data_IF_746093873170
#
_entry.id   IF_746093873170
#
_cell.length_a   1.000
_cell.length_b   1.000
_cell.length_c   1.000
_cell.angle_alpha   90.00
_cell.angle_beta   90.00
_cell.angle_gamma   90.00
#
_symmetry.space_group_name_H-M   'P 1'
#
loop_
_entity.id
_entity.type
_entity.pdbx_description
1 polymer ?
#
# COMPACT_ATOMS: atom_id res chain seq x y z
N UNK A 1 -35.39 -19.91 -61.30
CA UNK A 1 -36.48 -19.19 -61.02
C UNK A 1 -35.94 -18.68 -59.87
N UNK A 2 -36.26 -17.35 -59.23
CA UNK A 2 -35.90 -17.22 -57.69
C UNK A 2 -37.06 -18.01 -56.66
N UNK A 3 -36.40 -18.54 -55.75
CA UNK A 3 -37.17 -18.80 -54.60
C UNK A 3 -37.61 -17.85 -53.82
N UNK A 4 -38.88 -17.83 -53.20
CA UNK A 4 -39.55 -16.64 -52.14
C UNK A 4 -39.72 -17.69 -50.91
N UNK A 5 -39.50 -16.76 -50.15
CA UNK A 5 -39.73 -17.15 -48.84
C UNK A 5 -41.65 -17.19 -48.13
N UNK A 6 -41.87 -18.46 -48.03
CA UNK A 6 -43.07 -18.71 -47.79
C UNK A 6 -43.70 -18.01 -46.41
N UNK A 7 -42.96 -17.17 -45.81
CA UNK A 7 -43.29 -16.64 -44.79
C UNK A 7 -43.60 -15.25 -45.07
N UNK A 8 -42.90 -14.60 -45.42
CA UNK A 8 -43.10 -13.51 -45.32
C UNK A 8 -42.61 -12.74 -46.58
N UNK A 9 -42.50 -13.54 -47.97
CA UNK A 9 -42.59 -13.39 -49.44
C UNK A 9 -41.03 -12.70 -49.80
N UNK A 10 -40.44 -12.24 -49.28
CA UNK A 10 -39.07 -11.96 -49.37
C UNK A 10 -37.78 -13.14 -50.37
N UNK A 11 -37.16 -12.83 -51.47
CA UNK A 11 -36.38 -13.28 -52.26
C UNK A 11 -35.94 -14.21 -51.17
N UNK A 12 -35.19 -15.32 -51.68
CA UNK A 12 -34.13 -16.52 -50.39
C UNK A 12 -32.86 -15.63 -51.02
N UNK A 13 -31.27 -15.96 -49.80
CA UNK A 13 -30.42 -16.22 -50.48
C UNK A 13 -30.45 -16.73 -51.61
N UNK A 14 -28.63 -17.30 -51.87
CA UNK A 14 -28.40 -18.55 -52.67
C UNK A 14 -27.94 -19.58 -51.46
N UNK A 15 -28.52 -19.08 -50.29
CA UNK A 15 -27.81 -20.74 -48.99
C UNK A 15 -29.52 -21.07 -48.94
N UNK A 16 -30.42 -20.41 -49.78
CA UNK A 16 -31.72 -20.77 -49.33
C UNK A 16 -32.38 -20.45 -47.91
N UNK A 17 -31.42 -19.17 -47.33
CA UNK A 17 -32.12 -18.60 -46.51
C UNK A 17 -33.00 -17.64 -46.20
N UNK A 18 -34.37 -16.60 -45.52
CA UNK A 18 -34.96 -15.97 -45.43
C UNK A 18 -33.82 -14.65 -44.83
N UNK A 19 -33.55 -13.37 -45.84
CA UNK A 19 -32.77 -12.52 -44.60
C UNK A 19 -33.81 -12.02 -43.66
N UNK A 20 -34.65 -11.66 -43.51
CA UNK A 20 -35.74 -11.32 -42.86
C UNK A 20 -36.48 -12.31 -41.45
N UNK A 21 -36.24 -13.58 -41.83
CA UNK A 21 -37.20 -14.57 -40.90
C UNK A 21 -35.77 -15.53 -40.53
N UNK A 22 -34.54 -15.75 -40.77
CA UNK A 22 -33.92 -16.78 -40.72
C UNK A 22 -32.50 -15.74 -40.50
N UNK A 23 -32.75 -13.98 -40.18
CA UNK A 23 -31.39 -13.74 -40.05
C UNK A 23 -30.20 -13.82 -38.32
N UNK A 24 -30.67 -15.03 -37.78
CA UNK A 24 -29.76 -15.32 -37.00
C UNK A 24 -29.11 -16.31 -37.40
N UNK A 25 -29.93 -17.16 -38.36
CA UNK A 25 -29.00 -18.18 -39.11
C UNK A 25 -27.64 -17.66 -39.87
N UNK A 26 -28.49 -16.82 -40.44
CA UNK A 26 -27.18 -16.02 -41.69
C UNK A 26 -25.80 -15.21 -41.20
N UNK A 27 -26.08 -14.68 -39.71
CA UNK A 27 -25.32 -14.52 -38.58
C UNK A 27 -24.01 -15.84 -38.10
N UNK A 28 -24.68 -16.95 -37.52
CA UNK A 28 -24.01 -17.89 -37.39
C UNK A 28 -23.12 -18.39 -38.77
N UNK A 29 -23.92 -18.56 -39.96
CA UNK A 29 -22.98 -19.12 -40.95
C UNK A 29 -21.75 -17.98 -41.33
N UNK A 30 -21.65 -16.81 -40.87
CA UNK A 30 -21.02 -15.91 -41.30
C UNK A 30 -19.64 -15.57 -40.53
N UNK A 31 -19.72 -16.01 -38.84
CA UNK A 31 -18.77 -16.41 -37.81
C UNK A 31 -17.96 -17.21 -37.94
N UNK A 32 -18.55 -18.33 -38.61
CA UNK A 32 -17.38 -19.02 -39.04
C UNK A 32 -16.07 -19.03 -40.31
N UNK A 33 -16.15 -18.14 -40.78
CA UNK A 33 -15.09 -17.97 -42.02
C UNK A 33 -14.49 -16.78 -41.87
N UNK A 34 -13.74 -16.23 -40.13
CA UNK A 34 -12.51 -15.42 -40.25
C UNK A 34 -11.70 -16.03 -39.21
N UNK A 35 -10.96 -16.78 -39.84
CA UNK A 35 -9.55 -17.00 -39.31
C UNK A 35 -8.73 -17.35 -40.69
N UNK A 36 -7.81 -16.67 -40.15
CA UNK A 36 -6.06 -17.13 -41.61
C UNK A 36 -6.23 -15.61 -42.49
N UNK A 37 -4.77 -15.20 -42.28
CA UNK A 37 -4.10 -14.24 -43.00
C UNK A 37 -3.99 -13.15 -43.15
N UNK A 38 -2.85 -12.37 -42.58
CA UNK A 38 -2.09 -11.56 -43.42
C UNK A 38 -2.50 -10.69 -44.13
N UNK A 39 -1.98 -9.36 -44.26
CA UNK A 39 -1.11 -8.60 -44.72
C UNK A 39 -1.64 -8.25 -46.34
N UNK A 40 -1.96 -6.70 -46.23
CA UNK A 40 -2.25 -6.18 -47.57
C UNK A 40 -3.18 -4.97 -47.93
N UNK A 41 -2.45 -3.47 -48.21
CA UNK A 41 -2.77 -2.52 -48.87
C UNK A 41 -4.53 -2.62 -49.15
N UNK A 42 -5.95 -2.36 -49.42
CA UNK A 42 -6.00 -1.40 -50.52
C UNK A 42 -7.36 -0.59 -50.33
N UNK A 43 -7.33 0.63 -50.06
CA UNK A 43 -8.55 1.81 -50.51
C UNK A 43 -9.67 0.97 -51.31
N UNK A 44 -10.31 0.51 -51.27
CA UNK A 44 -11.78 0.38 -52.03
C UNK A 44 -13.12 1.23 -51.22
N UNK A 45 -13.44 1.93 -51.63
CA UNK A 45 -14.89 2.05 -51.76
C UNK A 45 -16.00 2.03 -50.42
N UNK A 46 -16.50 3.08 -49.76
CA UNK A 46 -18.19 3.12 -49.98
C UNK A 46 -18.18 4.67 -50.55
N UNK A 47 -17.39 5.56 -51.52
CA UNK A 47 -18.36 6.93 -52.07
C UNK A 47 -19.66 6.58 -52.02
N UNK A 48 -20.72 7.11 -51.42
CA UNK A 48 -21.92 7.86 -51.81
C UNK A 48 -22.03 8.55 -51.94
N UNK A 49 -22.38 9.25 -53.45
CA UNK A 49 -22.03 9.86 -53.78
C UNK A 49 -23.61 11.30 -53.59
N UNK A 50 -23.31 12.18 -53.04
CA UNK A 50 -24.16 13.47 -53.94
C UNK A 50 -23.85 14.50 -54.40
N UNK A 51 -23.61 14.92 -55.60
CA UNK A 51 -23.05 15.73 -56.50
C UNK A 51 -22.95 16.96 -56.27
N UNK A 52 -21.97 17.77 -56.85
CA UNK A 52 -21.86 18.98 -57.43
C UNK A 52 -20.58 18.76 -57.99
N UNK A 53 -21.05 19.47 -59.43
CA UNK A 53 -20.12 19.64 -60.31
C UNK A 53 -18.97 21.42 -59.90
N UNK A 54 -18.01 21.51 -60.11
CA UNK A 54 -16.84 22.69 -60.88
C UNK A 54 -15.63 22.60 -60.38
N UNK A 55 -14.71 22.16 -60.88
CA UNK A 55 -13.54 22.43 -60.71
C UNK A 55 -12.42 23.45 -60.18
N UNK A 56 -12.32 23.06 -59.25
CA UNK A 56 -11.15 22.98 -57.84
C UNK A 56 -10.77 21.97 -57.30
N UNK A 57 -9.32 21.56 -56.86
CA UNK A 57 -9.24 20.36 -56.01
C UNK A 57 -9.62 20.25 -54.82
N UNK A 58 -10.51 19.51 -54.75
CA UNK A 58 -11.80 19.77 -53.54
C UNK A 58 -11.27 19.75 -52.42
N UNK A 59 -10.69 20.80 -51.72
CA UNK A 59 -10.44 20.59 -50.31
C UNK A 59 -11.28 19.25 -49.57
N UNK A 60 -10.42 18.52 -48.97
CA UNK A 60 -11.30 17.12 -47.97
C UNK A 60 -12.23 17.76 -47.24
N UNK A 61 -13.56 17.54 -47.07
CA UNK A 61 -13.84 17.66 -46.01
C UNK A 61 -13.25 17.57 -44.61
N UNK A 62 -11.68 16.79 -44.11
CA UNK A 62 -11.43 17.11 -43.02
C UNK A 62 -10.50 18.27 -43.56
N UNK A 63 -9.54 18.33 -44.50
CA UNK A 63 -9.44 20.30 -44.28
C UNK A 63 -10.18 20.93 -44.32
N UNK A 64 -11.88 21.04 -44.82
CA UNK A 64 -12.45 22.12 -44.66
C UNK A 64 -12.75 22.47 -42.71
N UNK A 65 -12.99 21.16 -41.96
CA UNK A 65 -12.96 21.07 -40.94
C UNK A 65 -12.16 21.74 -40.19
N UNK A 66 -10.55 21.60 -40.48
CA UNK A 66 -9.77 21.62 -39.80
C UNK A 66 -9.53 23.34 -40.09
N UNK A 67 -9.85 23.98 -41.28
CA UNK A 67 -9.77 25.17 -41.69
C UNK A 67 -11.06 26.02 -40.56
N UNK A 68 -12.17 25.61 -40.60
CA UNK A 68 -13.19 26.07 -39.64
C UNK A 68 -13.07 25.97 -38.06
N UNK A 69 -12.26 25.00 -37.81
CA UNK A 69 -11.61 24.93 -36.31
C UNK A 69 -10.74 25.59 -35.68
N UNK A 70 -9.62 26.01 -36.71
CA UNK A 70 -9.14 27.12 -36.59
C UNK A 70 -9.24 28.17 -36.87
N UNK A 71 -10.11 28.94 -37.41
CA UNK A 71 -10.36 30.44 -37.46
C UNK A 71 -11.59 30.38 -36.44
N UNK A 72 -11.95 29.39 -36.11
CA UNK A 72 -12.82 29.77 -34.84
C UNK A 72 -11.78 29.75 -33.31
N UNK A 73 -10.79 29.26 -33.49
CA UNK A 73 -9.66 29.58 -32.78
C UNK A 73 -8.67 30.95 -32.38
N UNK A 74 -8.88 31.24 -33.79
CA UNK A 74 -7.95 32.28 -33.87
C UNK A 74 -8.79 33.57 -33.46
N UNK A 75 -9.93 33.65 -34.26
CA UNK A 75 -11.39 34.45 -33.58
C UNK A 75 -11.62 34.97 -32.33
N UNK A 76 -11.13 33.78 -31.14
CA UNK A 76 -11.21 34.02 -29.88
C UNK A 76 -9.96 34.52 -29.58
N UNK A 77 -9.12 34.50 -30.26
CA UNK A 77 -7.47 35.22 -29.26
C UNK A 77 -7.69 36.44 -29.91
N UNK A 78 -8.36 36.86 -31.34
CA UNK A 78 -8.25 37.97 -31.68
C UNK A 78 -9.26 38.97 -30.55
N UNK A 79 -10.84 38.44 -30.29
CA UNK A 79 -11.64 38.73 -29.62
C UNK A 79 -10.57 39.58 -28.15
N UNK A 80 -9.76 38.40 -27.80
CA UNK A 80 -9.07 38.77 -26.19
C UNK A 80 -8.04 39.47 -26.66
N UNK A 81 -7.30 40.12 -27.39
CA UNK A 81 -6.35 41.33 -28.32
C UNK A 81 -7.15 42.33 -28.05
N UNK A 82 -8.29 42.22 -28.81
CA UNK A 82 -8.84 43.91 -29.07
C UNK A 82 -9.06 43.82 -27.32
N UNK A 83 -9.90 43.61 -26.81
CA UNK A 83 -10.29 43.94 -25.40
C UNK A 83 -9.16 44.25 -24.92
N UNK A 84 -8.35 43.87 -24.76
CA UNK A 84 -6.69 44.38 -24.17
C UNK A 84 -6.37 45.23 -24.99
N UNK A 85 -6.41 45.53 -25.78
CA UNK A 85 -6.02 46.66 -26.55
C UNK A 85 -6.72 47.85 -26.32
N UNK A 86 -7.78 47.66 -26.44
CA UNK A 86 -8.88 49.03 -26.06
C UNK A 86 -8.97 49.44 -24.92
N UNK A 87 -8.66 48.59 -23.60
CA UNK A 87 -8.14 48.76 -22.13
C UNK A 87 -7.07 49.74 -22.14
N UNK A 88 -5.85 49.55 -22.76
CA UNK A 88 -4.73 50.05 -22.89
C UNK A 88 -5.01 51.87 -23.69
N UNK A 89 -5.94 51.47 -24.57
CA UNK A 89 -6.14 52.68 -25.40
C UNK A 89 -6.61 53.56 -24.13
N UNK A 90 -7.80 53.37 -23.48
CA UNK A 90 -8.75 54.09 -22.71
C UNK A 90 -8.14 54.79 -21.51
N UNK A 91 -7.32 53.88 -21.22
CA UNK A 91 -6.04 54.14 -19.88
C UNK A 91 -5.22 55.14 -20.46
N UNK A 92 -5.06 55.55 -21.33
CA UNK A 92 -3.75 56.35 -22.37
C UNK A 92 -4.75 57.18 -22.44
N UNK A 93 -5.91 57.61 -23.13
CA UNK A 93 -6.83 58.65 -23.33
C UNK A 93 -7.11 59.71 -22.15
N UNK A 94 -7.83 58.63 -21.08
CA UNK A 94 -7.40 59.11 -19.69
C UNK A 94 -6.22 59.86 -18.93
N UNK A 95 -5.35 59.82 -19.36
CA UNK A 95 -3.57 59.77 -18.58
C UNK A 95 -3.82 60.91 -19.48
N UNK A 96 -3.77 61.79 -20.57
CA UNK A 96 -3.45 62.34 -22.10
C UNK A 96 -4.19 63.96 -21.43
N UNK A 97 -5.64 63.25 -21.19
CA UNK A 97 -6.48 64.56 -21.03
C UNK A 97 -6.45 65.26 -19.56
N UNK A 98 -5.51 65.18 -18.67
CA UNK A 98 -4.51 65.68 -17.67
C UNK A 98 -3.65 66.54 -17.56
N UNK A 99 -2.81 66.37 -19.17
CA UNK A 99 -1.85 66.84 -19.12
C UNK A 99 -1.47 67.36 -20.47
N UNK A 100 0.07 68.16 -20.00
CA UNK A 100 -0.11 69.70 -21.34
C UNK A 100 -0.07 68.40 -22.68
N UNK A 101 -0.37 69.42 -23.99
CA UNK A 101 -0.50 68.94 -25.11
C UNK A 101 0.85 67.98 -25.46
N UNK A 102 2.26 69.03 -25.24
CA UNK A 102 3.02 67.90 -25.88
C UNK A 102 3.86 66.81 -24.64
N UNK A 103 2.86 66.60 -23.43
CA UNK A 103 2.94 65.30 -22.99
C UNK A 103 1.76 64.43 -23.06
N UNK A 104 0.40 64.74 -23.61
CA UNK A 104 -0.19 63.94 -24.54
C UNK A 104 -0.12 63.24 -25.25
N UNK A 105 0.85 63.58 -26.32
CA UNK A 105 1.48 63.38 -27.67
C UNK A 105 2.17 62.30 -27.63
N UNK A 106 3.33 62.42 -26.74
CA UNK A 106 4.51 61.23 -26.18
C UNK A 106 3.72 60.08 -25.65
N UNK A 107 2.65 60.19 -24.63
CA UNK A 107 1.46 59.33 -24.42
C UNK A 107 0.86 58.81 -25.27
N UNK A 108 0.46 59.35 -25.98
CA UNK A 108 -0.12 58.55 -26.93
C UNK A 108 0.87 57.84 -28.03
N UNK A 109 1.90 58.09 -28.75
CA UNK A 109 2.78 57.55 -29.76
C UNK A 109 3.53 56.32 -28.41
N UNK A 110 3.84 56.33 -27.14
CA UNK A 110 4.19 55.59 -26.31
C UNK A 110 3.42 54.24 -26.24
N UNK A 111 1.44 54.96 -26.28
CA UNK A 111 0.59 53.55 -26.42
C UNK A 111 0.32 53.09 -27.69
N UNK A 112 0.90 53.63 -28.88
CA UNK A 112 0.74 52.87 -30.13
C UNK A 112 1.23 51.75 -30.16
N UNK A 113 3.02 52.15 -29.47
CA UNK A 113 3.92 51.39 -29.94
C UNK A 113 3.59 49.86 -28.96
N UNK A 114 2.48 50.36 -27.60
CA UNK A 114 2.67 49.07 -26.91
C UNK A 114 1.42 48.94 -27.31
N UNK A 115 0.90 49.11 -27.85
CA UNK A 115 -0.59 48.43 -28.87
C UNK A 115 -0.02 47.02 -29.88
N UNK A 116 0.93 47.74 -30.47
CA UNK A 116 1.83 46.93 -31.40
C UNK A 116 2.00 45.70 -31.27
N UNK A 117 2.96 45.94 -30.23
CA UNK A 117 3.79 45.21 -29.44
C UNK A 117 2.64 43.65 -28.85
N UNK A 118 1.82 44.56 -28.23
CA UNK A 118 0.75 43.43 -27.96
C UNK A 118 -0.43 42.27 -28.44
N UNK A 119 -0.71 43.46 -30.34
CA UNK A 119 -1.09 42.61 -31.26
C UNK A 119 -0.02 41.46 -31.98
N UNK A 120 0.90 41.94 -31.93
CA UNK A 120 1.95 40.84 -32.62
C UNK A 120 2.51 39.64 -31.86
N UNK A 121 2.03 40.04 -30.23
CA UNK A 121 2.21 38.46 -29.61
C UNK A 121 0.76 37.80 -29.17
N UNK A 122 -0.21 38.63 -29.38
CA UNK A 122 -1.36 37.87 -29.80
C UNK A 122 -1.91 36.99 -31.36
N UNK A 123 -1.15 37.85 -32.15
CA UNK A 123 -1.20 37.26 -33.54
C UNK A 123 -0.25 35.67 -33.45
N UNK A 124 0.93 35.61 -33.06
CA UNK A 124 1.90 34.94 -33.10
C UNK A 124 1.12 33.36 -32.10
N UNK A 125 0.15 33.74 -31.32
CA UNK A 125 0.07 32.93 -30.46
C UNK A 125 -1.98 32.72 -30.64
N UNK A 126 -2.13 33.32 -31.78
CA UNK A 126 -3.56 33.06 -32.70
C UNK A 126 -2.61 31.86 -34.01
N UNK A 127 -1.54 31.94 -34.19
CA UNK A 127 -1.21 30.90 -35.25
C UNK A 127 -0.82 29.63 -34.87
N UNK A 128 -0.03 29.85 -33.65
CA UNK A 128 0.55 28.42 -32.88
C UNK A 128 -0.61 27.79 -32.48
N UNK A 129 -2.35 28.41 -31.54
CA UNK A 129 -3.06 27.74 -31.33
C UNK A 129 -3.81 27.33 -32.71
N UNK A 130 -4.23 27.83 -34.27
CA UNK A 130 -4.09 27.72 -35.52
C UNK A 130 -3.68 26.39 -35.68
N UNK A 131 -2.40 26.16 -36.11
CA UNK A 131 -1.96 25.29 -35.91
C UNK A 131 -1.84 23.96 -35.05
N UNK A 132 -2.20 23.95 -34.03
CA UNK A 132 -2.37 23.39 -32.94
C UNK A 132 -3.45 22.24 -33.22
N UNK A 133 -4.48 23.15 -33.80
CA UNK A 133 -5.70 22.80 -33.87
C UNK A 133 -5.64 21.76 -35.03
N UNK A 134 -5.31 22.79 -35.46
CA UNK A 134 -4.81 21.51 -37.42
C UNK A 134 -4.32 20.36 -37.31
N UNK A 135 -3.05 20.30 -36.80
CA UNK A 135 -2.61 19.15 -36.60
C UNK A 135 -3.33 18.37 -35.71
N UNK A 136 -4.23 18.29 -35.03
CA UNK A 136 -5.13 17.51 -33.70
C UNK A 136 -6.35 17.34 -34.63
N UNK A 137 -6.84 18.10 -35.77
CA UNK A 137 -7.75 17.37 -36.80
C UNK A 137 -7.06 16.46 -37.92
N UNK A 138 -6.27 16.70 -38.29
CA UNK A 138 -5.39 16.22 -39.45
C UNK A 138 -4.58 14.93 -38.95
N UNK A 139 -4.40 14.41 -38.12
CA UNK A 139 -3.58 13.38 -37.46
C UNK A 139 -4.49 12.27 -38.27
N UNK A 140 -3.52 10.94 -38.28
CA UNK A 140 -4.06 10.28 -39.32
C UNK A 140 -5.09 9.26 -37.79
N UNK A 141 -5.28 7.93 -38.48
CA UNK A 141 -5.88 7.09 -37.75
C UNK A 141 -5.13 6.34 -36.67
N UNK A 142 -3.92 6.14 -37.83
CA UNK A 142 -2.85 5.48 -36.87
C UNK A 142 -2.19 5.81 -35.54
N UNK A 143 -2.40 7.27 -35.27
CA UNK A 143 -1.86 8.39 -35.00
C UNK A 143 -2.59 8.67 -33.72
N UNK A 144 -4.01 8.30 -34.22
CA UNK A 144 -4.93 8.59 -33.15
C UNK A 144 -4.81 7.03 -32.35
N UNK A 145 -4.76 6.12 -32.61
CA UNK A 145 -4.62 4.90 -32.05
C UNK A 145 -4.13 4.58 -31.31
N UNK A 146 -2.41 5.32 -31.19
CA UNK A 146 -1.75 5.15 -30.16
C UNK A 146 -1.58 6.06 -29.23
N UNK A 147 -2.21 7.14 -29.53
CA UNK A 147 -2.62 8.30 -28.03
C UNK A 147 -3.71 6.93 -27.43
N UNK A 148 -4.62 7.11 -27.75
CA UNK A 148 -5.61 6.25 -26.87
C UNK A 148 -5.24 5.15 -26.32
N UNK A 149 -4.63 4.09 -26.89
CA UNK A 149 -3.83 2.92 -26.10
C UNK A 149 -2.75 3.46 -25.47
N UNK A 150 -2.14 4.41 -25.15
CA UNK A 150 -0.99 4.95 -24.21
C UNK A 150 -2.34 5.47 -23.37
N UNK A 151 -2.97 5.91 -23.68
CA UNK A 151 -4.19 6.98 -22.35
C UNK A 151 -4.75 5.61 -21.97
N UNK A 152 -4.87 4.41 -22.51
CA UNK A 152 -5.54 3.29 -21.95
C UNK A 152 -4.47 2.49 -20.95
N UNK A 153 -3.55 2.19 -21.17
CA UNK A 153 -2.02 1.52 -20.43
C UNK A 153 -1.96 2.41 -19.22
N UNK A 154 -2.10 3.86 -19.39
CA UNK A 154 -1.90 4.62 -17.87
C UNK A 154 -2.63 4.20 -17.12
N UNK A 155 -4.46 4.32 -17.62
CA UNK A 155 -5.58 4.29 -16.64
C UNK A 155 -5.47 2.82 -16.35
N UNK A 156 -4.74 1.75 -16.78
CA UNK A 156 -4.84 0.66 -16.26
C UNK A 156 -3.95 0.82 -15.27
N UNK A 157 -2.30 1.15 -15.33
CA UNK A 157 -1.85 1.14 -14.85
C UNK A 157 -2.06 2.45 -12.89
N UNK A 158 -3.25 3.28 -13.39
CA UNK A 158 -3.35 4.24 -12.59
C UNK A 158 -4.50 2.95 -11.63
N UNK A 159 -4.92 2.42 -12.08
CA UNK A 159 -6.47 1.15 -11.40
C UNK A 159 -5.52 0.68 -10.82
N UNK A 160 -4.45 -0.34 -11.69
CA UNK A 160 -3.85 -1.40 -10.99
C UNK A 160 -3.19 -1.32 -9.61
N UNK A 161 -2.19 0.36 -9.19
CA UNK A 161 -1.90 0.85 -8.15
C UNK A 161 -2.68 1.31 -7.39
N UNK A 162 -4.56 1.88 -7.31
CA UNK A 162 -5.30 1.73 -6.83
C UNK A 162 -5.87 0.55 -5.91
N UNK A 163 -5.83 -0.34 -6.99
CA UNK A 163 -6.39 -1.69 -6.84
C UNK A 163 -5.20 -2.02 -5.42
N UNK A 164 -3.84 -2.40 -5.51
CA UNK A 164 -3.06 -2.62 -4.69
C UNK A 164 -2.83 -1.55 -3.78
N UNK A 165 -3.30 -0.47 -3.62
CA UNK A 165 -3.24 -0.04 -2.63
C UNK A 165 -4.53 0.16 -1.84
N UNK A 166 -5.58 0.06 -2.33
CA UNK A 166 -6.71 -0.39 -1.75
C UNK A 166 -6.50 -1.94 -0.53
N UNK A 167 -5.95 -3.31 -1.42
CA UNK A 167 -5.61 -4.32 -0.92
C UNK A 167 -4.87 -4.76 -0.28
N UNK A 168 -3.66 -3.50 0.07
CA UNK A 168 -2.29 -3.41 1.12
C UNK A 168 -3.42 -2.54 2.37
N UNK A 169 -4.35 -1.87 1.87
CA UNK A 169 -4.54 -1.22 3.17
C UNK A 169 -5.88 -2.09 3.75
N UNK A 170 -6.65 -3.16 3.25
CA UNK A 170 -7.42 -4.29 3.52
C UNK A 170 -6.54 -5.07 4.41
N UNK A 171 -5.32 -5.55 4.14
CA UNK A 171 -4.68 -6.65 4.47
C UNK A 171 -3.80 -5.90 5.61
N UNK A 172 -3.39 -4.46 5.74
CA UNK A 172 -3.11 -4.10 6.70
C UNK A 172 -4.04 -3.64 8.24
N UNK A 173 -5.58 -3.44 7.38
CA UNK A 173 -6.26 -3.36 8.60
C UNK A 173 -7.22 -5.17 8.75
N UNK A 174 -6.55 -6.35 8.49
CA UNK A 174 -6.93 -6.93 8.66
C UNK A 174 -8.19 -7.63 8.00
N UNK A 175 -8.45 -7.34 6.69
CA UNK A 175 -10.34 -7.93 6.53
C UNK A 175 -9.78 -8.81 5.40
N UNK A 176 -8.40 -9.24 4.85
CA UNK A 176 -8.63 -10.31 3.93
C UNK A 176 -6.75 -10.52 4.38
N UNK A 177 -7.01 -11.54 4.62
CA UNK A 177 -5.59 -12.44 3.96
C UNK A 177 -4.93 -13.02 2.92
N UNK A 178 -3.96 -12.19 2.43
CA UNK A 178 -3.21 -12.22 1.35
C UNK A 178 -1.37 -12.85 1.57
N UNK A 179 -1.29 -13.69 1.34
CA UNK A 179 0.30 -14.15 1.93
C UNK A 179 1.42 -13.68 0.97
N UNK A 180 0.81 -13.43 -0.54
CA UNK A 180 1.93 -12.57 -1.39
C UNK A 180 2.37 -10.95 -0.47
N UNK A 181 1.34 -10.07 -0.27
CA UNK A 181 1.10 -9.12 0.21
C UNK A 181 1.90 -8.88 1.35
N UNK A 182 2.10 -9.79 2.28
CA UNK A 182 2.39 -10.19 3.65
C UNK A 182 4.11 -10.12 3.13
N UNK A 183 4.62 -10.66 2.56
CA UNK A 183 5.84 -11.00 1.91
C UNK A 183 6.49 -9.83 1.51
N UNK A 184 6.07 -8.75 0.94
CA UNK A 184 6.40 -7.46 0.04
C UNK A 184 6.31 -6.55 1.26
N UNK A 185 5.44 -6.88 2.14
CA UNK A 185 5.43 -5.47 3.06
C UNK A 185 6.43 -5.79 4.53
N UNK A 186 7.38 -7.41 5.01
CA UNK A 186 8.85 -7.26 4.99
C UNK A 186 9.66 -7.31 4.99
N UNK A 187 9.30 -7.10 3.38
CA UNK A 187 10.74 -6.49 2.43
C UNK A 187 10.94 -5.02 2.08
N UNK A 188 9.68 -4.26 2.70
CA UNK A 188 9.92 -3.09 2.46
C UNK A 188 9.82 -2.84 4.03
N UNK A 189 9.86 -3.10 5.25
CA UNK A 189 10.34 -2.68 6.84
C UNK A 189 9.05 -2.03 6.79
N UNK A 190 8.10 -2.38 6.29
CA UNK A 190 6.37 -2.17 7.13
C UNK A 190 5.97 -3.81 7.49
N UNK A 191 5.93 -2.88 9.04
CA UNK A 191 5.44 -3.78 10.03
C UNK A 191 3.76 -4.16 9.99
N UNK A 192 3.09 -4.74 9.57
CA UNK A 192 1.90 -4.93 9.76
C UNK A 192 1.48 -4.94 10.67
N UNK A 193 0.02 -4.22 11.90
CA UNK A 193 -0.59 -4.50 12.81
C UNK A 193 -0.65 -6.04 13.10
N UNK A 194 -0.33 -6.68 12.28
CA UNK A 194 -0.39 -8.25 12.35
C UNK A 194 0.66 -8.61 13.43
N UNK A 195 1.77 -8.24 13.37
CA UNK A 195 3.14 -8.55 14.40
C UNK A 195 2.79 -8.35 15.44
N UNK A 196 2.18 -6.91 16.12
CA UNK A 196 1.56 -6.71 17.28
C UNK A 196 0.41 -6.88 17.99
N UNK A 197 -0.69 -7.03 16.74
CA UNK A 197 -1.89 -7.48 17.29
C UNK A 197 -1.87 -9.26 17.54
N UNK A 198 -0.98 -10.08 16.73
CA UNK A 198 -0.79 -11.26 17.18
C UNK A 198 0.36 -11.61 18.50
N UNK A 199 0.85 -10.66 18.81
CA UNK A 199 1.66 -10.84 19.86
C UNK A 199 0.88 -10.62 21.15
N UNK A 200 -0.09 -9.40 20.93
CA UNK A 200 -1.12 -8.99 22.24
C UNK A 200 -2.08 -9.90 22.16
N UNK A 201 -2.61 -10.37 21.18
CA UNK A 201 -3.65 -11.87 21.32
C UNK A 201 -2.86 -13.21 22.13
N UNK A 202 -1.69 -13.24 21.55
CA UNK A 202 -1.03 -14.33 22.04
C UNK A 202 -0.48 -14.39 23.79
N UNK A 203 -0.15 -13.07 23.66
CA UNK A 203 -0.03 -12.82 25.30
C UNK A 203 -1.25 -12.98 25.95
N UNK A 204 -2.24 -12.28 25.82
CA UNK A 204 -3.56 -12.18 26.04
C UNK A 204 -3.93 -13.58 26.78
N UNK A 205 -3.84 -14.54 25.68
CA UNK A 205 -4.32 -15.91 25.60
C UNK A 205 -3.70 -17.13 26.74
N UNK A 206 -2.47 -17.40 26.45
CA UNK A 206 -1.52 -17.46 27.74
C UNK A 206 -2.19 -17.16 29.20
N UNK A 207 -2.36 -16.59 29.06
CA UNK A 207 -2.78 -15.91 30.47
C UNK A 207 -4.10 -15.95 31.18
N UNK A 208 -4.80 -16.47 30.39
CA UNK A 208 -6.26 -16.67 30.45
C UNK A 208 -6.13 -18.16 31.27
N UNK A 209 -5.91 -19.18 30.42
CA UNK A 209 -5.65 -20.55 30.64
C UNK A 209 -5.07 -21.65 31.48
N UNK A 210 -4.01 -20.38 32.44
CA UNK A 210 -3.90 -20.60 33.93
C UNK A 210 -4.96 -20.87 35.15
N UNK A 211 -5.79 -20.65 35.12
CA UNK A 211 -7.00 -20.55 36.06
C UNK A 211 -7.63 -22.16 36.12
N UNK A 212 -7.36 -23.17 36.51
CA UNK A 212 -8.18 -24.50 36.81
C UNK A 212 -7.75 -24.60 38.57
N UNK A 213 -8.86 -24.79 38.87
CA UNK A 213 -8.83 -24.87 40.26
C UNK A 213 -8.64 -26.48 40.82
N UNK A 214 -7.42 -26.97 40.53
CA UNK A 214 -6.73 -28.29 40.98
C UNK A 214 -6.15 -27.63 42.64
N UNK A 215 -5.86 -29.36 43.19
CA UNK A 215 -5.04 -29.40 44.07
C UNK A 215 -3.89 -28.26 44.15
N UNK A 216 -3.76 -27.29 44.22
CA UNK A 216 -2.51 -26.42 44.46
C UNK A 216 -1.33 -26.66 44.79
N UNK A 217 -0.40 -27.76 44.30
CA UNK A 217 0.79 -27.59 44.75
C UNK A 217 1.80 -26.50 44.54
N UNK A 218 2.02 -26.07 46.11
CA UNK A 218 2.75 -24.93 46.31
C UNK A 218 3.97 -24.97 45.65
N UNK A 219 4.72 -23.43 45.07
CA UNK A 219 5.81 -23.21 43.88
C UNK A 219 6.45 -23.60 44.67
N UNK A 220 7.15 -23.69 46.01
CA UNK A 220 8.37 -24.58 46.56
C UNK A 220 8.18 -26.58 46.72
N UNK A 221 7.19 -26.43 46.51
CA UNK A 221 7.08 -28.13 46.68
C UNK A 221 6.88 -28.55 44.94
N UNK A 222 6.94 -27.61 44.02
CA UNK A 222 6.99 -27.79 43.22
C UNK A 222 8.58 -28.05 42.58
N UNK A 223 9.16 -27.03 43.00
CA UNK A 223 10.79 -27.07 42.46
C UNK A 223 11.38 -27.99 43.38
N UNK A 224 10.81 -28.10 44.54
CA UNK A 224 11.62 -29.55 45.28
C UNK A 224 11.37 -30.61 44.98
N UNK A 225 10.43 -30.96 44.01
CA UNK A 225 10.07 -31.78 43.20
C UNK A 225 11.23 -31.89 41.62
N UNK A 226 11.72 -31.00 41.01
CA UNK A 226 11.68 -30.74 39.92
C UNK A 226 12.79 -30.03 39.36
N UNK A 227 13.41 -29.09 40.29
CA UNK A 227 14.83 -28.62 40.84
C UNK A 227 15.19 -29.01 41.68
N UNK A 228 16.74 -27.91 41.55
CA UNK A 228 17.47 -28.17 42.85
C UNK A 228 17.20 -25.94 42.98
N UNK A 229 16.97 -26.10 44.32
CA UNK A 229 16.50 -24.63 44.86
C UNK A 229 17.85 -23.82 45.35
N UNK A 230 18.18 -22.94 44.21
CA UNK A 230 19.50 -22.35 45.13
C UNK A 230 19.38 -21.30 45.78
N UNK A 231 18.58 -20.50 45.90
CA UNK A 231 17.75 -19.24 46.65
C UNK A 231 16.24 -19.12 46.44
N UNK A 232 15.97 -18.81 47.92
CA UNK A 232 14.42 -18.03 47.98
C UNK A 232 14.41 -16.75 48.05
N UNK A 233 14.23 -15.41 47.77
CA UNK A 233 14.04 -14.18 48.14
C UNK A 233 12.95 -13.71 48.10
N UNK A 234 12.29 -13.30 49.27
CA UNK A 234 11.29 -11.69 49.00
C UNK A 234 11.47 -10.75 47.96
N UNK A 235 10.17 -11.10 47.26
CA UNK A 235 10.35 -9.58 46.40
C UNK A 235 10.67 -7.97 47.45
N UNK A 236 10.29 -7.89 48.27
CA UNK A 236 10.65 -6.59 49.06
C UNK A 236 12.35 -6.52 49.47
N UNK A 237 12.65 -7.74 49.47
CA UNK A 237 14.11 -7.95 49.65
C UNK A 237 15.45 -7.98 48.73
N UNK A 238 14.73 -7.92 47.61
CA UNK A 238 15.56 -8.18 46.60
C UNK A 238 15.93 -5.94 45.56
N UNK A 239 17.16 -6.40 46.14
CA UNK A 239 17.85 -5.09 45.01
C UNK A 239 17.41 -5.03 43.40
N UNK A 240 17.20 -5.81 42.70
CA UNK A 240 17.40 -6.92 41.42
C UNK A 240 16.04 -6.23 41.16
N UNK A 241 14.92 -5.61 41.48
CA UNK A 241 13.79 -5.50 41.12
C UNK A 241 13.76 -4.29 40.37
N UNK A 242 13.86 -3.71 39.26
CA UNK A 242 13.79 -3.45 38.15
C UNK A 242 12.46 -2.28 38.13
N UNK A 243 12.45 -1.61 37.57
CA UNK A 243 11.60 -0.32 37.30
C UNK A 243 10.85 -0.54 35.42
N UNK A 244 10.04 -0.05 35.33
CA UNK A 244 9.56 -0.34 33.65
C UNK A 244 10.53 0.50 32.98
N UNK A 245 10.88 1.62 32.91
CA UNK A 245 12.26 1.98 32.46
C UNK A 245 13.50 1.24 32.14
N UNK A 246 14.16 0.52 33.28
CA UNK A 246 15.10 -0.33 33.39
C UNK A 246 14.78 -1.73 32.84
N UNK A 247 13.79 -1.81 32.79
CA UNK A 247 13.57 -3.36 32.20
C UNK A 247 13.39 -2.82 30.33
N UNK A 248 12.88 -2.03 30.23
CA UNK A 248 12.37 -1.38 28.54
C UNK A 248 14.15 -1.59 28.23
N UNK A 249 15.02 -0.67 28.60
CA UNK A 249 16.23 -0.57 28.25
C UNK A 249 16.94 -1.56 28.65
N UNK A 250 16.67 -2.75 29.31
CA UNK A 250 17.35 -4.40 29.05
C UNK A 250 17.19 -4.59 28.29
N UNK A 251 15.56 -4.64 27.83
CA UNK A 251 15.27 -5.25 26.20
C UNK A 251 16.28 -5.12 25.35
N UNK A 252 15.86 -3.49 25.20
CA UNK A 252 17.22 -3.34 23.95
C UNK A 252 18.08 -3.38 24.01
N UNK A 253 19.07 -3.62 25.35
CA UNK A 253 20.73 -3.66 25.21
C UNK A 253 20.87 -5.08 24.49
N UNK A 254 19.87 -6.15 24.92
CA UNK A 254 19.83 -7.08 24.30
C UNK A 254 19.60 -7.62 22.42
N UNK A 255 18.97 -6.58 22.35
CA UNK A 255 18.86 -6.02 20.97
C UNK A 255 17.10 -6.27 20.66
N UNK A 256 15.86 -6.16 21.37
CA UNK A 256 14.81 -6.53 21.31
C UNK A 256 14.28 -5.01 21.65
N UNK A 257 14.17 -4.30 19.92
CA UNK A 257 13.92 -2.89 20.03
C UNK A 257 12.60 -2.89 19.81
N UNK A 258 11.71 -3.49 19.13
CA UNK A 258 10.39 -3.46 18.37
C UNK A 258 8.94 -4.11 19.46
N UNK A 259 9.91 -4.70 20.65
CA UNK A 259 9.30 -5.88 21.71
C UNK A 259 8.04 -5.18 22.31
N UNK A 260 6.70 -5.00 22.51
CA UNK A 260 6.04 -5.10 23.20
C UNK A 260 6.13 -5.58 24.95
N UNK A 261 6.67 -4.77 25.67
CA UNK A 261 6.87 -5.18 26.75
C UNK A 261 5.45 -5.11 28.16
N UNK A 262 5.38 -6.38 28.95
CA UNK A 262 4.53 -6.08 29.71
C UNK A 262 4.57 -6.68 30.95
N UNK A 263 3.51 -6.12 31.63
CA UNK A 263 3.71 -6.64 32.92
C UNK A 263 2.29 -7.52 33.65
N UNK A 264 2.22 -8.63 34.45
CA UNK A 264 0.94 -9.20 35.01
C UNK A 264 0.91 -9.07 36.50
N UNK A 265 1.90 -8.56 37.32
CA UNK A 265 1.61 -8.37 39.10
C UNK A 265 2.34 -6.76 39.57
N UNK A 266 1.88 -6.25 40.38
CA UNK A 266 2.28 -5.62 41.23
C UNK A 266 3.32 -5.87 42.03
N UNK A 267 3.88 -4.93 42.72
CA UNK A 267 4.71 -5.08 44.10
C UNK A 267 4.30 -5.54 45.11
N UNK A 268 2.97 -5.82 45.37
CA UNK A 268 2.15 -6.66 46.10
C UNK A 268 2.22 -7.70 45.84
N UNK A 269 2.41 -8.26 45.07
CA UNK A 269 1.65 -9.65 44.14
C UNK A 269 0.27 -9.85 43.80
N UNK A 270 -0.61 -8.31 43.88
CA UNK A 270 -1.58 -8.71 43.06
C UNK A 270 -1.66 -8.62 41.65
N UNK A 271 -2.61 -9.58 41.27
CA UNK A 271 -2.45 -9.25 39.72
C UNK A 271 -3.16 -8.50 39.07
N UNK A 272 -2.23 -7.72 38.12
CA UNK A 272 -2.78 -6.41 38.10
C UNK A 272 -3.35 -6.39 36.48
N UNK A 273 -3.51 -7.17 35.88
CA UNK A 273 -4.35 -7.81 34.13
C UNK A 273 -3.43 -7.99 33.31
N UNK A 274 -4.28 -8.57 32.47
CA UNK A 274 -3.73 -8.96 31.28
C UNK A 274 -3.21 -8.09 30.34
N UNK A 275 -2.13 -7.21 30.37
CA UNK A 275 -1.06 -6.48 29.64
C UNK A 275 -1.44 -5.36 30.22
N UNK A 276 -1.24 -4.60 30.90
CA UNK A 276 -0.29 -3.18 30.95
C UNK A 276 0.76 -3.26 30.41
N UNK A 277 0.82 -2.78 29.04
CA UNK A 277 2.38 -2.19 28.40
C UNK A 277 3.03 -1.25 29.66
N UNK A 278 4.05 -1.16 29.80
CA UNK A 278 5.54 -0.56 30.48
C UNK A 278 5.09 0.55 29.93
N UNK A 279 5.33 1.87 30.99
CA UNK A 279 5.83 3.15 30.65
C UNK A 279 6.78 3.14 30.26
N UNK A 280 7.86 3.35 29.06
CA UNK A 280 9.81 3.56 28.99
C UNK A 280 9.94 4.83 30.08
N UNK A 281 9.58 5.48 30.48
CA UNK A 281 10.07 6.38 31.79
C UNK A 281 9.25 6.41 33.13
N UNK A 282 8.91 5.64 33.39
CA UNK A 282 8.11 5.17 34.61
C UNK A 282 9.12 4.04 35.65
N UNK A 283 9.00 4.99 36.93
CA UNK A 283 10.01 4.46 38.20
C UNK A 283 9.13 3.09 38.63
N UNK A 284 8.01 2.67 38.35
CA UNK A 284 7.11 1.57 38.71
C UNK A 284 7.80 0.39 38.66
N UNK A 285 7.94 -0.48 39.51
CA UNK A 285 8.46 -1.82 39.28
C UNK A 285 7.25 -2.93 39.80
N UNK A 286 7.80 -4.12 38.61
CA UNK A 286 6.87 -5.50 38.69
C UNK A 286 8.26 -6.47 39.00
N UNK A 287 7.32 -7.25 39.70
CA UNK A 287 8.88 -8.79 39.95
C UNK A 287 8.83 -9.37 38.32
N UNK A 288 7.64 -9.48 37.45
CA UNK A 288 8.00 -9.92 35.85
C UNK A 288 7.87 -9.34 35.00
N UNK A 289 8.65 -9.18 34.25
CA UNK A 289 8.05 -7.91 32.95
C UNK A 289 8.29 -9.63 31.79
N UNK A 290 7.25 -9.60 30.75
CA UNK A 290 7.17 -10.30 29.52
C UNK A 290 7.20 -9.54 28.57
N UNK A 291 7.43 -10.48 27.63
CA UNK A 291 7.68 -9.86 25.79
C UNK A 291 7.60 -11.12 25.20
N UNK A 292 7.04 -11.14 23.72
CA UNK A 292 7.17 -12.17 22.31
C UNK A 292 7.42 -11.17 21.54
N UNK A 293 8.46 -12.26 21.00
CA UNK A 293 8.79 -11.69 19.71
C UNK A 293 9.65 -12.49 18.31
N UNK A 294 8.57 -12.14 17.13
CA UNK A 294 8.52 -13.44 16.02
C UNK A 294 9.75 -13.24 15.09
N UNK A 295 11.01 -14.49 14.86
CA UNK A 295 11.53 -14.33 14.10
C UNK A 295 11.58 -14.33 12.92
N UNK A 296 12.58 -14.27 12.01
CA UNK A 296 13.13 -14.08 10.48
C UNK A 296 12.30 -15.76 10.04
N UNK A 297 12.13 -16.65 10.51
CA UNK A 297 11.50 -18.07 10.23
C UNK A 297 9.51 -18.12 10.40
N UNK A 298 9.93 -16.83 11.33
CA UNK A 298 8.08 -16.45 11.76
C UNK A 298 7.64 -17.45 13.09
N UNK A 299 9.06 -18.04 13.66
CA UNK A 299 9.12 -18.72 15.17
C UNK A 299 8.67 -17.69 16.11
N UNK A 300 7.72 -17.54 17.10
CA UNK A 300 7.21 -17.45 18.24
C UNK A 300 8.39 -17.54 19.76
N UNK A 301 8.69 -16.44 20.13
CA UNK A 301 9.67 -16.43 21.45
C UNK A 301 8.82 -15.80 22.67
N UNK A 302 8.62 -16.48 23.69
CA UNK A 302 8.61 -15.69 24.88
C UNK A 302 9.24 -15.15 25.63
N UNK A 303 9.54 -14.27 25.72
CA UNK A 303 10.31 -13.83 27.04
C UNK A 303 9.94 -13.53 28.09
N UNK A 304 10.51 -13.92 28.85
CA UNK A 304 10.92 -13.25 30.67
C UNK A 304 12.18 -12.61 31.29
N UNK A 305 12.29 -11.10 31.68
CA UNK A 305 12.88 -10.34 32.70
C UNK A 305 12.32 -10.70 34.21
N UNK A 306 13.14 -11.75 34.69
CA UNK A 306 12.45 -11.59 36.29
C UNK A 306 13.88 -11.49 37.02
N UNK A 307 13.78 -10.67 38.29
CA UNK A 307 15.04 -10.52 39.08
C UNK A 307 16.14 -10.24 38.05
N UNK A 308 16.38 -9.68 37.12
CA UNK A 308 17.25 -9.44 36.59
C UNK A 308 18.09 -10.43 35.74
N UNK A 309 17.10 -11.72 35.63
CA UNK A 309 17.36 -12.63 34.72
C UNK A 309 17.05 -12.61 33.45
N UNK A 310 17.22 -12.57 32.39
CA UNK A 310 15.97 -12.62 30.80
C UNK A 310 16.70 -13.90 30.50
N UNK A 311 15.25 -14.30 30.47
CA UNK A 311 15.39 -15.83 29.57
C UNK A 311 14.34 -15.96 28.10
N UNK A 312 14.60 -16.94 27.69
CA UNK A 312 13.92 -16.83 26.41
C UNK A 312 13.10 -18.26 26.00
N UNK A 313 11.88 -18.47 25.68
CA UNK A 313 11.64 -19.65 25.64
C UNK A 313 10.75 -19.81 24.02
N UNK A 314 11.30 -20.96 22.96
CA UNK A 314 10.93 -21.05 21.71
C UNK A 314 9.51 -22.22 21.72
N UNK A 315 8.82 -21.05 21.38
CA UNK A 315 7.07 -21.68 21.81
C UNK A 315 6.82 -23.18 20.67
N UNK A 316 7.18 -22.89 19.55
CA UNK A 316 7.06 -23.95 18.94
C UNK A 316 7.67 -25.17 19.20
N UNK A 317 9.18 -25.23 19.47
CA UNK A 317 9.92 -25.98 19.61
C UNK A 317 9.51 -27.08 21.22
N UNK A 318 9.08 -26.33 22.10
CA UNK A 318 8.94 -26.64 23.12
C UNK A 318 7.62 -26.98 22.97
N UNK A 319 6.64 -26.86 21.99
CA UNK A 319 5.43 -27.52 22.09
C UNK A 319 5.43 -29.25 20.83
N UNK A 320 6.55 -28.84 20.26
CA UNK A 320 7.10 -30.37 19.52
C UNK A 320 7.71 -30.97 20.63
N UNK A 321 8.73 -30.82 21.44
CA UNK A 321 9.53 -31.69 22.08
C UNK A 321 8.61 -32.39 23.56
N UNK A 322 8.87 -32.78 23.80
CA UNK A 322 8.94 -33.60 25.19
C UNK A 322 9.41 -33.05 26.37
N UNK A 323 10.76 -31.94 26.35
CA UNK A 323 10.85 -31.00 27.33
C UNK A 323 10.56 -29.86 26.78
N UNK A 324 10.85 -28.80 27.82
CA UNK A 324 11.02 -27.27 27.54
C UNK A 324 12.63 -26.85 27.39
N UNK A 325 12.94 -26.46 26.20
CA UNK A 325 13.86 -25.46 26.52
C UNK A 325 14.14 -23.96 26.67
N UNK A 326 14.74 -23.55 27.46
CA UNK A 326 14.99 -22.63 28.15
C UNK A 326 15.69 -21.95 27.62
N UNK A 327 16.29 -20.68 27.03
CA UNK A 327 18.11 -20.00 27.17
C UNK A 327 18.14 -19.15 28.20
N UNK A 328 19.01 -18.98 28.56
CA UNK A 328 18.96 -17.69 29.76
C UNK A 328 20.08 -16.98 29.96
N UNK A 329 20.14 -15.67 30.24
CA UNK A 329 21.61 -14.90 30.56
C UNK A 329 22.06 -15.11 31.92
N UNK A 330 21.74 -16.85 32.36
CA UNK A 330 21.84 -17.18 33.76
C UNK A 330 22.20 -18.26 33.63
N UNK A 331 23.14 -19.17 34.65
CA UNK A 331 23.23 -20.75 34.98
C UNK A 331 21.89 -21.37 35.00
N UNK A 332 21.02 -20.52 35.99
CA UNK A 332 20.43 -21.21 36.32
C UNK A 332 18.77 -20.13 35.97
N UNK A 333 17.55 -20.87 36.46
CA UNK A 333 15.95 -20.16 36.20
C UNK A 333 15.94 -19.49 37.29
N UNK A 334 15.01 -18.25 37.03
CA UNK A 334 14.44 -17.64 37.66
C UNK A 334 12.83 -17.60 37.65
N UNK A 335 12.14 -17.35 38.69
CA UNK A 335 10.86 -17.73 38.83
C UNK A 335 10.36 -16.77 39.84
N UNK A 336 8.95 -16.37 39.57
CA UNK A 336 8.32 -15.91 40.85
C UNK A 336 6.62 -16.43 41.15
N UNK A 337 6.52 -16.47 42.09
CA UNK A 337 5.40 -16.78 42.84
C UNK A 337 4.98 -16.01 43.60
N UNK A 338 3.22 -15.73 43.35
CA UNK A 338 2.70 -14.17 43.59
C UNK A 338 1.87 -14.86 44.93
N UNK A 339 1.60 -15.70 45.32
CA UNK A 339 1.32 -16.37 46.49
C UNK A 339 2.05 -16.12 47.65
N UNK A 340 3.11 -16.14 47.51
CA UNK A 340 4.33 -16.08 48.27
C UNK A 340 5.17 -14.80 48.18
N UNK A 341 4.83 -14.52 47.10
CA UNK A 341 5.35 -12.99 46.75
C UNK A 341 7.11 -13.55 46.52
N UNK A 342 7.66 -14.04 46.47
CA UNK A 342 8.66 -14.69 46.54
C UNK A 342 9.33 -14.91 45.37
N UNK A 343 10.94 -14.59 44.87
CA UNK A 343 11.31 -15.35 44.08
C UNK A 343 12.30 -16.70 44.01
N UNK A 344 12.28 -17.54 43.41
CA UNK A 344 13.02 -18.75 42.90
C UNK A 344 14.06 -18.93 42.23
N UNK A 345 15.25 -18.70 42.61
CA UNK A 345 16.50 -19.03 41.53
C UNK A 345 16.87 -21.43 41.96
N UNK A 346 16.20 -21.60 40.52
CA UNK A 346 16.44 -22.99 40.72
C UNK A 346 17.24 -23.59 39.37
N UNK A 347 18.24 -24.56 39.69
CA UNK A 347 18.40 -25.73 38.73
C UNK A 347 17.65 -26.62 37.74
N UNK A 348 16.36 -26.41 37.31
CA UNK A 348 15.66 -27.39 37.04
C UNK A 348 16.28 -29.18 36.75
N UNK A 349 15.54 -29.67 37.18
CA UNK A 349 16.37 -31.49 36.38
C UNK A 349 16.27 -31.40 34.59
N UNK A 350 17.29 -31.47 34.09
CA UNK A 350 17.28 -31.98 32.51
C UNK A 350 16.25 -32.63 32.22
N UNK A 351 15.74 -33.29 32.77
CA UNK A 351 14.33 -34.46 32.17
C UNK A 351 13.14 -33.62 32.39
N UNK A 352 13.29 -32.52 31.90
CA UNK A 352 11.84 -31.76 32.56
C UNK A 352 11.91 -30.33 31.69
N UNK A 353 13.12 -29.44 32.08
CA UNK A 353 13.45 -28.66 31.40
C UNK A 353 15.19 -28.30 31.08
N UNK A 354 15.54 -28.39 30.15
CA UNK A 354 17.31 -28.00 29.37
C UNK A 354 17.47 -26.45 29.47
N UNK A 355 18.34 -26.16 30.32
CA UNK A 355 18.59 -24.57 30.11
C UNK A 355 19.90 -24.65 29.41
N UNK A 356 19.97 -23.71 28.68
CA UNK A 356 21.32 -22.89 27.87
C UNK A 356 21.45 -21.57 28.15
N UNK A 357 22.68 -21.58 28.02
CA UNK A 357 23.16 -19.89 28.18
C UNK A 357 24.23 -19.38 26.66
N UNK A 358 23.25 -18.32 26.51
CA UNK A 358 24.53 -17.77 25.13
C UNK A 358 25.72 -17.13 25.39
N UNK A 359 26.54 -16.88 24.94
CA UNK A 359 27.65 -15.81 25.22
C UNK A 359 27.08 -14.19 25.05
N UNK A 360 26.18 -13.99 24.12
CA UNK A 360 25.54 -12.83 23.45
C UNK A 360 24.40 -13.48 23.53
N UNK A 361 23.67 -13.20 24.82
CA UNK A 361 21.86 -12.91 25.01
C UNK A 361 21.08 -12.08 23.21
N UNK A 362 20.77 -12.57 22.44
CA UNK A 362 20.44 -11.72 21.30
C UNK A 362 19.50 -12.68 20.70
N UNK A 363 18.39 -11.94 19.02
CA UNK A 363 17.30 -12.29 18.24
C UNK A 363 18.24 -13.23 17.86
N UNK A 364 19.55 -13.16 17.41
CA UNK A 364 20.44 -13.68 15.97
C UNK A 364 20.80 -14.36 16.75
N UNK A 365 21.64 -14.87 17.87
CA UNK A 365 21.84 -15.94 18.51
C UNK A 365 20.75 -17.18 18.81
N UNK A 366 19.82 -16.62 19.24
CA UNK A 366 18.59 -17.35 19.81
C UNK A 366 18.27 -18.25 18.22
N UNK A 367 17.96 -17.82 17.46
CA UNK A 367 18.04 -18.41 15.98
C UNK A 367 18.55 -19.31 15.83
N UNK A 368 20.01 -19.10 16.02
CA UNK A 368 21.02 -20.15 15.00
C UNK A 368 21.03 -21.25 16.12
N UNK A 369 21.20 -21.09 17.82
CA UNK A 369 20.62 -22.19 18.85
C UNK A 369 19.91 -23.38 18.35
N UNK A 370 18.05 -22.62 18.03
CA UNK A 370 17.37 -23.46 17.65
C UNK A 370 17.66 -23.96 16.46
N UNK A 371 18.15 -23.33 15.51
CA UNK A 371 18.73 -24.56 14.03
C UNK A 371 19.37 -25.25 14.18
N UNK A 372 20.35 -25.40 15.31
CA UNK A 372 21.26 -26.38 15.74
C UNK A 372 20.57 -27.24 16.61
N UNK A 373 19.43 -27.32 17.66
CA UNK A 373 19.32 -28.20 18.16
C UNK A 373 18.00 -28.81 17.50
N UNK A 374 17.17 -28.02 16.66
CA UNK A 374 16.44 -29.16 15.73
C UNK A 374 16.68 -29.79 14.78
N UNK A 375 18.28 -29.54 14.33
CA UNK A 375 18.98 -30.30 13.22
C UNK A 375 19.29 -32.01 13.46
N UNK A 376 19.15 -32.03 14.96
CA UNK A 376 19.47 -33.28 16.04
C UNK A 376 18.54 -34.10 16.61
#
# INVERSE_FOLDING_TARGET
MPKFCGKCGSALNDNGFCPKCDSDKIAESNENMVDISFGGNDEVAKNVDYGVQNGTPGISKKEIKAKEKAEKATLKVKRKCTQKTDKIIAKANQKAEKKSEKSAAKIMVKTENKVKTVADKYNQKAEAKAEKVTRKVMRSTGQKIKWFIIKFVIILLAAAILLSAITGVLVYFNVVEIPFVSNIFCSFGITNNYGEISVYEYLNYNIVSNSSEGNKISAKAYYNKYSEILSETNLNDSSNVLTESDAFKTFQSYGFTDCIIMTEYSQTGDFVGTSTDIEPFSETKHPVYKSCYVDINGDIWDLYLINDVLMAEPVSFNYENNFSLVISNSDSLMSYDDETNTFYQTNPKSSVIKVKTLSEFNPENLQKLIAEEGAN
#
